data_IF_981091582241
#
_entry.id   IF_981091582241
#
_cell.length_a   1.000
_cell.length_b   1.000
_cell.length_c   1.000
_cell.angle_alpha   90.00
_cell.angle_beta   90.00
_cell.angle_gamma   90.00
#
_symmetry.space_group_name_H-M   'P 1'
#
loop_
_entity.id
_entity.type
_entity.pdbx_description
1 polymer ?
#
# COMPACT_ATOMS: atom_id res chain seq x y z
N UNK A 1 14.67 -42.98 2.43
CA UNK A 1 14.64 -42.81 1.03
C UNK A 1 13.40 -42.88 0.07
N UNK A 2 12.73 -41.88 0.16
CA UNK A 2 12.27 -41.30 -0.97
C UNK A 2 11.67 -41.97 -2.16
N UNK A 3 10.81 -41.64 -2.65
CA UNK A 3 9.83 -41.23 -4.07
C UNK A 3 8.37 -41.16 -4.09
N UNK A 4 8.05 -39.82 -3.55
CA UNK A 4 6.67 -39.14 -4.32
C UNK A 4 6.81 -38.14 -5.29
N UNK A 5 6.79 -38.74 -7.05
CA UNK A 5 7.01 -37.81 -7.91
C UNK A 5 5.38 -37.55 -8.29
N UNK A 6 5.13 -36.42 -8.72
CA UNK A 6 3.87 -35.84 -8.99
C UNK A 6 2.78 -35.02 -7.94
N UNK A 7 3.22 -34.03 -7.65
CA UNK A 7 1.62 -32.80 -7.86
C UNK A 7 2.20 -31.63 -8.37
N UNK A 8 2.43 -31.42 -9.85
CA UNK A 8 2.39 -29.66 -10.26
C UNK A 8 0.91 -29.66 -10.27
N UNK A 9 0.57 -29.47 -9.36
CA UNK A 9 -0.67 -28.14 -10.10
C UNK A 9 -1.29 -27.40 -8.96
N UNK A 10 -1.41 -26.30 -8.67
CA UNK A 10 -2.49 -25.45 -8.30
C UNK A 10 -1.96 -23.71 -8.23
N UNK A 11 -1.84 -23.37 -9.09
CA UNK A 11 -1.71 -22.04 -9.57
C UNK A 11 -3.40 -21.49 -9.80
N UNK A 12 -4.02 -21.21 -8.44
CA UNK A 12 -5.66 -20.62 -8.37
C UNK A 12 -5.42 -19.15 -9.24
N UNK A 13 -5.96 -20.10 -10.86
CA UNK A 13 -6.97 -18.53 -12.08
C UNK A 13 -8.06 -19.17 -11.42
N UNK A 14 -8.84 -18.23 -10.82
CA UNK A 14 -10.47 -17.95 -10.49
C UNK A 14 -10.70 -17.07 -9.28
N UNK A 15 -11.54 -16.11 -9.58
CA UNK A 15 -11.92 -15.46 -10.92
C UNK A 15 -11.71 -14.24 -10.74
N UNK A 16 -12.29 -13.58 -11.95
CA UNK A 16 -12.25 -12.04 -12.20
C UNK A 16 -13.39 -11.78 -11.30
N UNK A 17 -13.72 -10.61 -10.70
CA UNK A 17 -14.42 -9.96 -10.81
C UNK A 17 -14.49 -8.34 -9.72
N UNK A 18 -13.76 -7.57 -10.54
CA UNK A 18 -14.08 -6.30 -9.86
C UNK A 18 -13.11 -5.84 -8.89
N UNK A 19 -12.26 -5.34 -9.31
CA UNK A 19 -11.13 -3.89 -8.57
C UNK A 19 -10.85 -4.14 -7.50
N UNK A 20 -9.78 -4.62 -6.87
CA UNK A 20 -8.19 -4.25 -6.25
C UNK A 20 -7.06 -4.91 -6.75
N UNK A 21 -6.02 -4.84 -6.75
CA UNK A 21 -4.21 -5.30 -6.67
C UNK A 21 -3.45 -6.03 -7.45
N UNK A 22 -4.33 -6.56 -9.01
CA UNK A 22 -3.34 -7.23 -9.64
C UNK A 22 -1.98 -6.50 -9.89
N UNK A 23 -1.70 -5.34 -9.66
CA UNK A 23 -0.33 -4.48 -9.20
C UNK A 23 0.80 -4.47 -8.32
N UNK A 24 0.28 -5.15 -7.74
CA UNK A 24 0.96 -5.37 -6.30
C UNK A 24 1.28 -7.05 -6.17
N UNK A 25 2.59 -7.64 -5.44
CA UNK A 25 3.19 -9.06 -5.58
C UNK A 25 3.00 -9.15 -3.89
N UNK A 26 1.82 -9.65 -3.62
CA UNK A 26 1.99 -9.67 -2.17
C UNK A 26 3.23 -10.97 -1.64
N UNK A 27 3.81 -10.96 -0.80
CA UNK A 27 5.48 -11.86 -0.84
C UNK A 27 4.52 -12.93 0.47
N UNK A 28 4.53 -14.27 0.12
CA UNK A 28 3.60 -15.49 1.22
C UNK A 28 4.95 -15.76 2.37
N UNK A 29 6.13 -15.39 2.12
CA UNK A 29 6.95 -16.59 2.96
C UNK A 29 8.05 -15.94 2.78
N UNK A 30 9.02 -15.68 3.70
CA UNK A 30 10.73 -15.17 3.68
C UNK A 30 11.55 -15.96 2.34
N UNK A 31 11.28 -17.16 2.53
CA UNK A 31 11.78 -17.60 0.93
C UNK A 31 11.37 -17.31 -0.42
N UNK A 32 10.16 -16.53 -0.77
CA UNK A 32 9.13 -16.75 -1.60
C UNK A 32 9.93 -14.78 -1.68
N UNK A 33 9.59 -14.01 -0.49
CA UNK A 33 10.79 -12.87 -0.88
C UNK A 33 12.03 -12.60 -1.61
N UNK A 34 12.94 -13.90 -1.24
CA UNK A 34 14.08 -14.11 -2.31
C UNK A 34 13.89 -14.30 -3.47
N UNK A 35 13.22 -15.04 -3.85
CA UNK A 35 12.51 -16.30 -4.95
C UNK A 35 11.81 -14.53 -5.97
N UNK A 36 10.89 -13.70 -5.70
CA UNK A 36 10.30 -13.14 -6.04
C UNK A 36 11.15 -11.72 -6.29
N UNK A 37 11.97 -11.24 -5.34
CA UNK A 37 13.15 -10.25 -5.70
C UNK A 37 13.83 -10.80 -6.64
N UNK A 38 14.54 -11.53 -6.88
CA UNK A 38 14.98 -12.45 -8.07
C UNK A 38 13.95 -12.56 -9.50
N UNK A 39 12.66 -12.19 -9.71
CA UNK A 39 11.97 -12.52 -10.33
C UNK A 39 11.40 -11.40 -11.13
N UNK A 40 11.66 -9.80 -9.98
CA UNK A 40 11.11 -8.65 -10.15
C UNK A 40 12.42 -7.79 -10.44
N UNK A 41 13.65 -8.48 -9.90
CA UNK A 41 14.85 -7.94 -10.93
C UNK A 41 15.44 -8.49 -12.48
N UNK A 42 14.57 -9.57 -12.60
CA UNK A 42 14.24 -9.77 -14.36
C UNK A 42 13.70 -8.87 -15.12
N UNK A 43 12.82 -8.07 -14.53
CA UNK A 43 11.64 -6.79 -14.91
C UNK A 43 12.52 -5.85 -15.23
N UNK A 44 13.86 -5.58 -15.26
CA UNK A 44 14.44 -4.36 -14.94
C UNK A 44 15.32 -4.92 -16.69
N UNK A 45 15.18 -3.93 -17.35
CA UNK A 45 16.18 -3.33 -18.40
C UNK A 45 17.37 -3.42 -18.14
N UNK A 46 18.25 -3.46 -19.39
CA UNK A 46 19.94 -3.12 -19.81
C UNK A 46 19.83 -1.91 -19.36
N UNK A 47 19.29 -1.03 -19.24
CA UNK A 47 19.75 -0.05 -18.69
C UNK A 47 19.02 0.83 -17.20
N UNK A 48 18.91 -0.04 -16.25
CA UNK A 48 18.53 -0.03 -15.11
C UNK A 48 17.16 0.19 -15.12
N UNK A 49 16.68 0.79 -15.53
CA UNK A 49 14.85 0.53 -15.60
C UNK A 49 14.49 -0.56 -15.36
N UNK A 50 13.19 -0.06 -14.83
CA UNK A 50 12.46 -1.06 -14.40
C UNK A 50 11.19 -0.91 -15.65
N UNK A 51 10.68 -2.59 -15.79
CA UNK A 51 9.61 -2.15 -17.42
C UNK A 51 8.53 -2.33 -16.74
N UNK A 52 7.91 -1.98 -17.88
CA UNK A 52 6.17 -1.39 -18.16
C UNK A 52 5.37 -2.80 -17.13
N UNK A 53 5.83 -4.01 -17.11
CA UNK A 53 5.72 -4.99 -16.27
C UNK A 53 5.86 -5.36 -14.89
N UNK A 54 7.08 -4.49 -14.29
CA UNK A 54 7.37 -4.53 -12.91
C UNK A 54 6.31 -4.18 -12.07
N UNK A 55 6.28 -5.05 -10.86
CA UNK A 55 5.10 -4.83 -9.82
C UNK A 55 5.50 -4.41 -8.64
N UNK A 56 5.27 -3.46 -7.67
CA UNK A 56 6.03 -3.71 -6.14
C UNK A 56 5.81 -4.83 -5.64
N UNK A 57 6.67 -4.82 -4.55
CA UNK A 57 6.22 -6.30 -3.57
C UNK A 57 5.67 -5.49 -2.07
N UNK A 58 5.13 -6.08 -1.85
CA UNK A 58 4.14 -6.00 -0.25
C UNK A 58 4.98 -6.99 0.68
N UNK A 59 5.19 -6.71 1.66
CA UNK A 59 5.61 -7.42 2.85
C UNK A 59 4.58 -7.74 3.40
N UNK A 60 3.06 -8.03 3.04
CA UNK A 60 1.60 -7.93 3.99
C UNK A 60 1.89 -9.39 5.01
N UNK A 61 2.28 -10.33 4.56
CA UNK A 61 1.97 -11.55 5.60
C UNK A 61 3.35 -11.70 6.54
N UNK A 62 4.60 -11.03 6.48
CA UNK A 62 5.42 -10.86 7.41
C UNK A 62 4.43 -10.28 9.03
N UNK A 63 3.29 -9.49 8.55
CA UNK A 63 3.08 -8.79 9.66
C UNK A 63 1.57 -9.82 10.07
N UNK A 64 0.65 -10.31 9.45
CA UNK A 64 -0.44 -11.32 9.56
C UNK A 64 0.10 -12.13 11.00
N UNK A 65 1.23 -12.56 10.95
CA UNK A 65 1.55 -13.50 12.07
C UNK A 65 2.31 -12.71 13.29
N UNK A 66 2.21 -11.71 13.25
CA UNK A 66 3.03 -10.53 14.52
C UNK A 66 2.10 -10.78 15.15
N UNK A 67 1.92 -10.78 16.28
CA UNK A 67 0.76 -10.72 17.71
C UNK A 67 0.72 -9.32 17.62
N UNK A 68 1.40 -7.94 17.41
CA UNK A 68 1.39 -6.95 17.42
C UNK A 68 2.30 -6.19 16.76
N UNK A 69 2.50 -4.94 16.34
CA UNK A 69 3.81 -4.54 15.72
C UNK A 69 3.25 -2.76 16.11
N UNK A 70 4.71 -1.65 16.06
CA UNK A 70 4.56 -0.18 16.23
C UNK A 70 4.05 0.01 14.98
N UNK A 71 3.20 1.25 14.70
CA UNK A 71 2.75 1.55 13.30
C UNK A 71 2.62 3.36 13.60
N UNK A 72 2.91 3.99 12.30
CA UNK A 72 2.08 5.41 11.99
C UNK A 72 0.94 4.75 10.83
N UNK A 73 0.05 5.46 11.08
CA UNK A 73 -1.10 6.00 9.73
C UNK A 73 -0.77 6.98 8.85
N UNK A 74 -0.16 6.57 8.08
CA UNK A 74 0.53 7.33 7.06
C UNK A 74 -0.49 7.75 6.07
N UNK A 75 -1.90 7.26 5.72
CA UNK A 75 -2.92 7.77 5.16
C UNK A 75 -4.05 7.38 5.33
N UNK A 76 -5.67 7.86 5.48
CA UNK A 76 -6.58 7.22 5.23
C UNK A 76 -7.33 7.53 3.80
N UNK A 77 -7.69 6.67 3.10
CA UNK A 77 -8.46 6.39 1.94
C UNK A 77 -9.68 6.52 2.34
N UNK A 78 -10.28 7.91 1.63
CA UNK A 78 -11.85 8.36 2.13
C UNK A 78 -13.01 7.47 1.16
N UNK A 79 -12.71 6.83 0.20
CA UNK A 79 -13.13 5.77 -0.92
C UNK A 79 -13.35 4.67 0.05
N UNK A 80 -12.61 3.93 0.36
CA UNK A 80 -12.78 2.62 0.03
C UNK A 80 -12.52 2.04 1.49
N UNK A 81 -12.87 2.88 2.94
CA UNK A 81 -12.53 2.64 4.46
C UNK A 81 -11.12 1.80 4.74
N UNK A 82 -10.30 2.24 4.02
CA UNK A 82 -9.25 1.70 4.42
C UNK A 82 -8.23 2.65 4.60
N UNK A 83 -7.20 2.20 5.71
CA UNK A 83 -6.19 3.07 6.32
C UNK A 83 -4.36 2.45 5.90
N UNK A 84 -3.75 2.94 5.51
CA UNK A 84 -2.27 2.65 5.16
C UNK A 84 -1.42 2.86 6.94
N UNK A 85 -0.51 1.72 6.93
CA UNK A 85 0.41 1.27 7.51
C UNK A 85 1.59 1.61 7.79
N UNK A 86 2.57 2.70 8.36
CA UNK A 86 3.55 2.00 7.76
C UNK A 86 4.48 1.85 9.07
N UNK A 87 5.16 0.62 9.22
CA UNK A 87 5.61 -0.13 10.09
C UNK A 87 6.73 0.91 11.21
N UNK A 88 7.30 0.91 12.79
CA UNK A 88 8.08 1.87 12.74
C UNK A 88 9.41 1.18 12.63
N UNK A 89 9.25 0.41 12.31
CA UNK A 89 10.85 -1.24 12.12
C UNK A 89 12.16 -0.64 11.04
N UNK A 90 10.77 0.11 9.99
CA UNK A 90 11.22 0.37 8.83
C UNK A 90 11.34 1.94 8.22
N UNK A 91 11.00 2.64 9.43
CA UNK A 91 11.02 4.57 9.08
C UNK A 91 12.62 4.68 8.41
N UNK A 92 13.19 4.54 9.41
CA UNK A 92 15.13 4.48 8.71
C UNK A 92 15.42 4.56 7.67
N UNK A 93 14.47 3.14 6.82
CA UNK A 93 14.45 3.04 4.92
C UNK A 93 13.65 3.70 4.81
N UNK A 94 12.36 4.10 5.21
CA UNK A 94 12.00 5.27 4.30
C UNK A 94 12.32 6.42 3.91
N UNK A 95 12.96 6.87 5.32
CA UNK A 95 13.87 8.25 5.30
C UNK A 95 14.75 8.43 4.53
N UNK A 96 15.65 7.26 4.51
CA UNK A 96 16.82 7.21 3.75
C UNK A 96 16.71 6.94 2.04
N UNK A 97 15.39 6.23 1.68
CA UNK A 97 14.77 5.94 0.59
C UNK A 97 14.23 7.43 0.40
N UNK A 98 13.61 8.55 0.73
CA UNK A 98 13.07 9.67 0.68
C UNK A 98 14.05 10.75 0.26
N UNK A 99 14.91 10.58 0.77
CA UNK A 99 16.75 11.40 1.01
C UNK A 99 17.34 11.08 -0.04
N UNK A 100 17.56 9.76 -0.83
CA UNK A 100 18.26 8.97 -1.90
C UNK A 100 16.87 9.71 -2.89
N UNK A 101 15.70 9.38 -3.48
CA UNK A 101 14.92 9.56 -4.39
C UNK A 101 15.06 11.04 -4.34
N UNK A 102 15.13 11.74 -3.51
CA UNK A 102 14.54 13.72 -3.70
C UNK A 102 16.34 14.05 -4.40
N UNK A 103 17.41 13.65 -3.03
CA UNK A 103 18.69 13.88 -3.96
C UNK A 103 19.13 13.78 -5.51
N UNK A 104 18.55 12.06 -6.00
CA UNK A 104 18.90 11.85 -7.37
C UNK A 104 18.04 12.31 -8.57
N UNK A 105 16.60 12.36 -8.00
CA UNK A 105 15.19 12.92 -9.14
C UNK A 105 15.39 14.69 -9.05
N UNK A 106 15.92 15.27 -8.26
CA UNK A 106 16.34 16.77 -8.15
C UNK A 106 17.40 17.12 -9.23
N UNK A 107 17.91 16.32 -9.26
CA UNK A 107 19.17 16.65 -10.47
C UNK A 107 18.84 16.80 -11.80
N UNK A 108 19.87 17.12 -12.53
CA UNK A 108 19.28 17.51 -14.12
C UNK A 108 19.93 16.32 -14.97
N UNK A 109 20.63 15.01 -13.90
CA UNK A 109 21.41 13.71 -14.84
C UNK A 109 19.72 12.93 -15.06
N UNK A 110 18.97 13.01 -14.37
CA UNK A 110 17.47 12.42 -14.05
C UNK A 110 16.22 13.02 -15.41
N UNK A 111 16.95 14.29 -15.73
CA UNK A 111 15.85 14.67 -16.87
C UNK A 111 15.87 13.64 -17.90
N UNK A 112 16.91 13.27 -18.49
CA UNK A 112 16.63 11.55 -19.68
C UNK A 112 15.12 10.28 -19.07
N UNK A 113 15.39 10.30 -17.85
CA UNK A 113 14.56 9.79 -17.22
C UNK A 113 12.68 10.25 -17.92
N UNK A 114 12.42 11.54 -18.28
CA UNK A 114 11.04 11.57 -18.61
C UNK A 114 10.46 10.92 -18.76
N UNK A 115 8.92 10.68 -18.67
CA UNK A 115 7.98 9.58 -18.97
C UNK A 115 7.08 10.88 -20.18
N UNK A 116 7.00 10.92 -21.43
CA UNK A 116 6.07 11.47 -22.04
C UNK A 116 4.65 10.63 -22.57
N UNK A 117 4.56 9.36 -22.24
CA UNK A 117 3.40 8.79 -22.42
C UNK A 117 2.87 7.72 -20.93
N UNK A 118 1.97 8.31 -20.22
CA UNK A 118 1.67 7.77 -18.97
C UNK A 118 0.80 6.89 -19.08
N UNK A 119 0.96 5.78 -19.18
CA UNK A 119 -0.43 4.47 -19.25
C UNK A 119 -0.42 3.69 -17.69
N UNK A 120 -1.61 3.39 -17.48
CA UNK A 120 -2.02 2.28 -16.75
C UNK A 120 -1.00 0.97 -16.35
N UNK A 121 -0.82 0.92 -15.16
CA UNK A 121 -0.32 0.05 -14.55
C UNK A 121 1.63 0.02 -14.66
N UNK A 122 1.72 1.52 -14.74
CA UNK A 122 3.19 1.84 -14.36
C UNK A 122 4.01 2.20 -13.54
N UNK A 123 4.73 2.11 -12.86
CA UNK A 123 6.03 1.90 -11.69
C UNK A 123 6.82 2.87 -12.06
N UNK A 124 6.46 4.38 -11.52
CA UNK A 124 7.25 5.12 -11.89
C UNK A 124 7.78 6.33 -10.17
N UNK A 125 8.49 7.63 -10.73
CA UNK A 125 8.80 8.31 -9.51
C UNK A 125 7.98 9.32 -9.83
N UNK A 126 7.36 10.48 -8.94
CA UNK A 126 6.96 11.98 -9.90
C UNK A 126 6.31 12.71 -8.21
N UNK A 127 6.30 13.67 -8.28
CA UNK A 127 6.39 14.30 -6.67
C UNK A 127 5.05 14.73 -6.18
N UNK A 128 5.25 14.36 -5.17
CA UNK A 128 3.83 15.35 -3.88
C UNK A 128 4.66 16.23 -3.48
N UNK A 129 4.19 17.56 -3.39
CA UNK A 129 4.44 18.71 -2.21
C UNK A 129 5.67 19.19 -2.54
N UNK A 130 6.30 18.86 -4.02
CA UNK A 130 7.57 19.29 -4.06
C UNK A 130 8.91 18.17 -3.99
N UNK A 131 8.08 16.93 -3.05
CA UNK A 131 9.06 15.93 -2.68
C UNK A 131 8.82 14.85 -3.82
N UNK A 132 9.96 14.37 -4.39
CA UNK A 132 9.99 12.66 -4.87
C UNK A 132 9.80 11.39 -4.07
N UNK A 133 8.96 10.76 -4.81
CA UNK A 133 8.35 9.92 -4.49
C UNK A 133 7.85 8.63 -5.34
N UNK A 134 8.01 7.23 -4.69
CA UNK A 134 7.96 6.06 -5.33
C UNK A 134 6.58 6.16 -5.76
N UNK A 135 5.31 6.08 -7.01
CA UNK A 135 4.42 5.98 -7.79
C UNK A 135 3.98 4.76 -8.03
N UNK A 136 2.90 4.42 -8.58
CA UNK A 136 2.31 3.45 -9.51
C UNK A 136 0.99 4.25 -9.86
N UNK A 137 1.00 4.21 -11.52
CA UNK A 137 -0.41 5.19 -12.55
C UNK A 137 -1.72 3.79 -12.44
N UNK A 138 -2.56 3.84 -10.92
CA UNK A 138 -3.65 2.92 -11.04
C UNK A 138 -4.60 2.61 -12.07
N UNK A 139 -4.87 4.58 -12.62
CA UNK A 139 -5.22 4.63 -13.85
C UNK A 139 -5.15 5.40 -14.59
N UNK A 140 -5.73 5.81 -16.03
CA UNK A 140 -4.89 7.10 -16.49
C UNK A 140 -6.17 6.74 -18.15
N UNK A 141 -6.05 8.05 -17.85
CA UNK A 141 -7.01 8.62 -19.61
C UNK A 141 -6.28 9.35 -20.78
N UNK A 142 -7.03 10.49 -21.43
CA UNK A 142 -6.14 11.43 -22.10
C UNK A 142 -5.35 12.43 -21.44
N UNK A 143 -5.82 12.22 -20.13
CA UNK A 143 -5.81 14.10 -19.50
C UNK A 143 -5.75 14.13 -18.44
N UNK A 144 -5.75 12.68 -17.67
CA UNK A 144 -5.50 12.78 -16.06
C UNK A 144 -4.77 11.19 -15.42
N UNK A 145 -4.80 11.44 -14.98
CA UNK A 145 -4.11 9.51 -14.11
C UNK A 145 -4.69 10.04 -12.61
N UNK A 146 -4.75 8.42 -12.05
CA UNK A 146 -4.64 7.81 -10.59
C UNK A 146 -3.42 7.40 -9.92
N UNK A 147 -2.72 8.15 -9.14
CA UNK A 147 -1.23 7.95 -8.33
C UNK A 147 -1.90 7.38 -7.11
N UNK A 148 -0.92 6.13 -7.43
CA UNK A 148 -1.05 5.59 -5.91
C UNK A 148 0.56 6.04 -5.55
N UNK A 149 0.83 6.81 -4.37
CA UNK A 149 2.11 6.74 -3.73
C UNK A 149 2.50 5.83 -2.73
N UNK A 150 3.37 4.95 -3.45
CA UNK A 150 3.20 3.21 -2.69
C UNK A 150 3.93 3.13 -1.28
N UNK A 151 4.84 4.12 -0.75
CA UNK A 151 4.98 3.79 0.51
C UNK A 151 3.91 5.05 1.44
N UNK A 152 3.13 5.58 1.04
CA UNK A 152 2.38 6.13 2.26
C UNK A 152 1.08 5.64 2.06
N UNK A 153 0.35 5.09 0.79
CA UNK A 153 -0.58 4.60 0.34
C UNK A 153 -1.47 5.90 -0.18
N UNK A 154 -1.33 7.12 0.08
CA UNK A 154 -1.87 8.57 -0.78
C UNK A 154 -2.52 8.22 -2.21
N UNK A 155 -3.49 8.32 -2.07
CA UNK A 155 -4.09 8.44 -3.75
C UNK A 155 -4.64 9.41 -4.48
N UNK A 156 -3.79 10.09 -5.39
CA UNK A 156 -4.46 11.48 -6.15
C UNK A 156 -4.48 11.31 -7.47
N UNK A 157 -5.51 11.91 -7.53
CA UNK A 157 -5.82 12.10 -9.22
C UNK A 157 -4.90 13.47 -9.99
N UNK A 158 -4.67 13.32 -10.74
CA UNK A 158 -3.63 15.21 -11.18
C UNK A 158 -3.72 14.78 -12.51
N UNK A 159 -3.67 16.08 -13.53
CA UNK A 159 -3.83 16.21 -14.97
C UNK A 159 -2.30 15.90 -15.03
N UNK A 160 -1.93 15.10 -16.40
CA UNK A 160 -0.87 14.74 -16.67
C UNK A 160 0.22 15.98 -17.19
N UNK A 161 -0.69 16.99 -17.56
CA UNK A 161 0.37 18.85 -18.19
C UNK A 161 1.13 19.49 -17.05
N UNK A 162 0.50 19.18 -15.29
CA UNK A 162 0.50 19.44 -14.19
C UNK A 162 1.84 18.68 -13.25
N UNK A 163 2.14 17.70 -14.25
CA UNK A 163 2.88 16.58 -13.54
C UNK A 163 3.89 16.22 -13.85
N UNK A 164 5.39 16.11 -13.60
CA UNK A 164 6.49 15.56 -13.95
C UNK A 164 6.38 13.94 -13.73
N UNK A 165 6.66 13.32 -14.38
CA UNK A 165 6.61 11.34 -14.12
C UNK A 165 8.43 11.52 -14.73
N UNK A 166 8.77 10.47 -14.00
CA UNK A 166 10.22 10.05 -14.50
C UNK A 166 10.21 8.01 -14.48
N UNK A 167 10.90 7.72 -14.84
CA UNK A 167 11.39 6.09 -14.94
C UNK A 167 11.39 5.80 -13.90
N UNK A 168 11.26 4.62 -13.03
CA UNK A 168 11.68 4.06 -11.71
C UNK A 168 12.84 3.56 -12.07
N UNK A 169 14.16 3.76 -11.63
CA UNK A 169 15.31 2.69 -11.43
C UNK A 169 15.90 1.73 -10.33
N UNK A 170 16.11 0.64 -11.16
CA UNK A 170 16.22 -0.11 -10.59
C UNK A 170 16.35 -0.54 -8.60
N UNK A 171 17.47 0.35 -8.58
CA UNK A 171 18.08 0.67 -7.32
C UNK A 171 16.88 0.92 -6.08
N UNK A 172 15.64 2.10 -6.69
CA UNK A 172 14.85 2.44 -5.95
C UNK A 172 13.59 1.29 -5.67
N UNK A 173 13.68 0.60 -6.66
CA UNK A 173 12.51 -0.43 -7.04
C UNK A 173 12.95 -1.76 -5.75
N UNK A 174 14.06 -1.82 -5.22
CA UNK A 174 14.26 -3.19 -4.17
C UNK A 174 13.24 -3.07 -3.03
N UNK A 175 13.57 -2.07 -2.27
CA UNK A 175 12.40 -1.55 -1.45
C UNK A 175 11.06 -2.50 -1.89
N UNK A 176 10.60 -3.21 -1.09
CA UNK A 176 8.89 -3.05 -0.78
C UNK A 176 7.99 -2.28 -0.92
N UNK A 177 6.73 -1.79 -1.25
CA UNK A 177 6.18 -0.76 -0.82
C UNK A 177 6.50 -0.64 1.00
N UNK A 178 6.07 0.08 1.47
CA UNK A 178 5.98 0.80 2.82
C UNK A 178 4.57 0.92 3.13
N UNK A 179 3.40 1.40 2.88
CA UNK A 179 2.82 1.39 3.24
C UNK A 179 1.86 -0.30 2.93
N UNK A 180 1.31 -0.86 4.11
CA UNK A 180 -0.15 -1.77 4.47
C UNK A 180 -1.25 -1.03 4.55
N UNK A 181 -1.83 -1.78 3.31
CA UNK A 181 -2.92 -1.40 3.01
C UNK A 181 -4.17 -1.90 4.24
N UNK A 182 -4.75 -1.63 5.35
CA UNK A 182 -5.28 -2.19 6.44
C UNK A 182 -6.92 -1.79 6.25
N UNK A 183 -7.67 -2.70 7.22
CA UNK A 183 -9.16 -2.06 7.53
C UNK A 183 -9.36 -2.42 8.99
N UNK A 184 -10.11 -1.61 9.72
CA UNK A 184 -10.76 -1.75 10.94
C UNK A 184 -11.63 -2.85 11.12
N UNK A 185 -10.70 -3.87 11.88
CA UNK A 185 -11.60 -5.14 12.32
C UNK A 185 -12.74 -4.71 12.90
N UNK A 186 -14.18 -5.78 12.87
CA UNK A 186 -15.26 -5.93 14.09
C UNK A 186 -16.09 -4.73 13.82
N UNK A 187 -15.61 -3.23 12.92
CA UNK A 187 -16.50 -2.71 12.60
C UNK A 187 -17.23 -2.05 11.43
N UNK A 188 -18.27 -1.46 11.03
CA UNK A 188 -18.81 -1.06 9.79
C UNK A 188 -19.15 0.60 10.41
N UNK A 189 -18.62 1.29 9.47
CA UNK A 189 -19.06 3.32 9.51
C UNK A 189 -20.07 3.37 9.21
N UNK A 190 -20.75 4.74 9.75
CA UNK A 190 -22.10 4.73 9.37
C UNK A 190 -22.00 6.55 8.66
N UNK A 191 -22.77 6.32 7.66
CA UNK A 191 -23.95 5.50 7.00
C UNK A 191 -22.79 4.64 6.20
N UNK A 192 -23.03 3.03 6.44
CA UNK A 192 -22.36 1.93 5.34
C UNK A 192 -22.68 2.32 3.78
N UNK A 193 -21.71 3.43 3.42
CA UNK A 193 -21.78 3.89 2.03
C UNK A 193 -20.06 3.34 2.18
N UNK A 194 -19.52 3.67 0.56
CA UNK A 194 -18.11 3.24 0.04
C UNK A 194 -17.50 4.47 0.57
N UNK A 195 -18.03 5.49 0.92
CA UNK A 195 -17.33 6.93 1.07
C UNK A 195 -17.52 7.15 2.68
N UNK A 196 -16.28 7.58 3.59
CA UNK A 196 -16.29 8.07 4.86
C UNK A 196 -17.21 9.56 4.79
N UNK A 197 -17.67 9.35 5.50
CA UNK A 197 -18.29 11.05 5.51
C UNK A 197 -17.55 12.24 6.03
N UNK A 198 -17.47 13.31 5.53
CA UNK A 198 -16.53 14.39 6.04
C UNK A 198 -16.16 13.96 7.39
N UNK A 199 -16.89 14.06 8.47
CA UNK A 199 -16.92 14.16 9.84
C UNK A 199 -15.95 12.75 10.06
N UNK A 200 -16.80 12.05 9.86
CA UNK A 200 -16.07 10.19 10.12
C UNK A 200 -14.82 10.60 9.44
N UNK A 201 -14.37 10.79 8.79
CA UNK A 201 -12.64 11.07 8.43
C UNK A 201 -12.03 11.84 9.01
N UNK A 202 -12.64 12.80 9.59
CA UNK A 202 -11.63 14.27 10.44
C UNK A 202 -11.33 13.72 11.56
N UNK A 203 -12.03 12.89 11.79
CA UNK A 203 -12.45 12.36 13.45
C UNK A 203 -11.35 11.23 13.45
N UNK A 204 -11.35 9.99 12.81
CA UNK A 204 -10.31 9.04 12.06
C UNK A 204 -9.09 9.79 11.98
N UNK A 205 -9.04 10.93 11.32
CA UNK A 205 -7.82 11.67 10.92
C UNK A 205 -6.89 12.17 12.15
N UNK A 206 -7.81 12.69 13.48
CA UNK A 206 -7.91 13.10 14.56
C UNK A 206 -7.39 12.19 15.39
N UNK A 207 -7.94 11.14 15.35
CA UNK A 207 -7.69 9.78 16.01
C UNK A 207 -6.40 9.05 15.77
N UNK A 208 -5.72 9.09 14.56
CA UNK A 208 -4.97 8.32 13.94
C UNK A 208 -3.30 9.32 13.66
N UNK A 209 -3.55 10.62 14.06
CA UNK A 209 -2.31 11.53 13.75
C UNK A 209 -1.35 11.32 15.07
N UNK A 210 -1.27 11.49 15.72
CA UNK A 210 -0.30 11.43 17.04
C UNK A 210 -0.12 9.80 17.44
N UNK A 211 0.93 8.98 16.54
CA UNK A 211 1.19 7.86 16.46
C UNK A 211 3.20 7.93 17.25
N UNK A 212 3.48 6.74 17.33
CA UNK A 212 2.46 5.36 16.78
C UNK A 212 1.92 4.81 17.82
N UNK A 213 1.02 3.91 16.92
CA UNK A 213 0.12 2.78 17.89
C UNK A 213 0.58 1.48 17.64
N UNK A 214 0.36 0.60 18.54
CA UNK A 214 0.05 -0.79 18.84
C UNK A 214 -0.66 -1.06 17.77
N UNK A 215 -0.28 -2.04 16.27
CA UNK A 215 -1.23 -2.54 15.39
C UNK A 215 -1.37 -4.35 15.74
N UNK A 216 -3.02 -4.41 16.18
CA UNK A 216 -3.19 -6.16 16.40
C UNK A 216 -3.52 -6.44 15.12
N UNK A 217 -3.07 -7.54 14.35
CA UNK A 217 -3.29 -8.12 13.24
C UNK A 217 -4.36 -8.92 13.65
N UNK A 218 -5.76 -9.10 12.91
CA UNK A 218 -6.69 -10.07 13.51
C UNK A 218 -7.19 -11.32 12.11
N UNK A 219 -6.60 -10.42 11.00
CA UNK A 219 -6.76 -11.29 9.66
C UNK A 219 -6.58 -11.00 8.26
N UNK A 220 -6.90 -11.56 7.56
CA UNK A 220 -6.72 -10.66 6.07
C UNK A 220 -7.77 -11.08 4.87
N UNK A 221 -8.58 -9.94 4.42
CA UNK A 221 -9.49 -10.26 3.41
C UNK A 221 -9.78 -8.87 2.31
N UNK A 222 -9.55 -9.60 1.12
CA UNK A 222 -10.02 -9.01 0.19
C UNK A 222 -8.16 -7.58 -0.04
N UNK A 223 -7.57 -8.42 -0.12
CA UNK A 223 -6.40 -7.17 -0.13
C UNK A 223 -5.80 -6.62 1.35
N UNK A 224 -6.71 -6.31 2.19
CA UNK A 224 -6.45 -6.03 2.96
C UNK A 224 -6.09 -6.67 4.34
N UNK A 225 -5.04 -6.09 4.89
CA UNK A 225 -4.87 -6.48 6.75
C UNK A 225 -5.87 -6.52 7.29
N UNK A 226 -6.96 -7.21 8.53
CA UNK A 226 -7.89 -6.71 9.00
C UNK A 226 -7.00 -6.51 10.57
N UNK A 227 -7.45 -4.87 11.06
CA UNK A 227 -6.72 -4.99 12.31
C UNK A 227 -7.75 -4.49 13.35
N UNK A 228 -6.99 -4.20 14.79
CA UNK A 228 -7.41 -3.35 15.59
C UNK A 228 -6.43 -2.34 15.86
N UNK A 229 -6.47 -1.15 16.19
CA UNK A 229 -5.41 -0.06 16.76
C UNK A 229 -5.65 0.23 17.69
N UNK A 230 -4.56 0.18 18.96
CA UNK A 230 -4.53 0.84 19.72
C UNK A 230 -3.62 2.03 19.92
N UNK A 231 -3.80 2.63 21.02
CA UNK A 231 -3.10 4.06 21.18
C UNK A 231 -1.63 3.63 22.29
N UNK A 232 -1.04 4.48 22.88
CA UNK A 232 0.25 4.58 24.05
C UNK A 232 -0.54 4.11 25.32
N UNK A 233 -2.07 4.53 25.40
CA UNK A 233 -2.77 3.81 26.91
C UNK A 233 -3.26 2.67 26.75
N UNK A 234 -3.18 1.42 25.80
CA UNK A 234 -3.92 0.92 25.18
C UNK A 234 -5.26 0.65 25.20
N UNK A 235 -5.59 2.13 24.61
CA UNK A 235 -6.77 2.72 24.28
C UNK A 235 -7.44 2.13 23.04
N UNK A 236 -8.56 1.20 22.43
CA UNK A 236 -8.73 0.61 21.11
C UNK A 236 -9.31 1.60 20.11
N UNK A 237 -8.90 2.24 19.00
CA UNK A 237 -9.60 3.47 18.37
C UNK A 237 -10.54 2.79 17.48
N UNK A 238 -11.15 1.24 17.21
CA UNK A 238 -12.06 0.87 16.64
C UNK A 238 -13.43 0.86 17.51
N UNK A 239 -12.52 0.78 18.96
CA UNK A 239 -13.73 0.96 20.45
C UNK A 239 -14.27 2.23 20.44
N UNK A 240 -13.49 3.26 20.53
CA UNK A 240 -13.60 4.82 20.09
C UNK A 240 -14.42 4.76 19.10
N UNK A 241 -14.50 5.07 18.18
CA UNK A 241 -14.77 5.30 17.01
C UNK A 241 -16.29 4.61 16.77
N UNK A 242 -17.10 3.31 17.56
CA UNK A 242 -17.96 3.03 17.78
C UNK A 242 -18.56 3.35 18.44
N UNK A 243 -18.14 4.02 20.03
CA UNK A 243 -18.33 5.18 21.26
C UNK A 243 -19.00 6.07 20.32
N UNK A 244 -18.31 7.08 19.71
CA UNK A 244 -18.62 7.95 19.25
C UNK A 244 -19.76 7.99 18.27
N UNK A 245 -20.61 7.03 17.66
CA UNK A 245 -21.68 6.52 16.74
C UNK A 245 -20.72 7.13 15.59
N UNK A 246 -19.78 6.97 15.11
CA UNK A 246 -19.11 7.28 13.88
C UNK A 246 -19.54 5.62 13.03
N UNK A 247 -19.38 4.46 13.80
CA UNK A 247 -19.63 3.31 13.12
C UNK A 247 -20.05 2.38 14.21
N UNK A 248 -20.94 1.20 14.11
CA UNK A 248 -21.30 0.17 14.66
C UNK A 248 -20.24 -1.09 14.60
N UNK A 249 -20.26 -2.14 15.39
CA UNK A 249 -19.73 -3.35 16.01
C UNK A 249 -20.77 -4.38 14.61
N UNK A 250 -19.65 -4.78 13.90
CA UNK A 250 -20.10 -6.30 12.88
C UNK A 250 -21.02 -7.44 13.29
N UNK A 251 -21.75 -7.01 14.17
CA UNK A 251 -22.70 -7.91 15.10
C UNK A 251 -22.89 -9.64 14.06
N UNK A 252 -22.12 -10.67 14.27
CA UNK A 252 -22.45 -11.94 13.82
C UNK A 252 -23.91 -12.32 13.31
N UNK A 253 -23.65 -11.96 12.20
CA UNK A 253 -25.09 -12.41 11.17
C UNK A 253 -25.77 -14.10 11.43
N UNK A 254 -24.65 -14.58 12.67
CA UNK A 254 -24.84 -16.07 12.79
C UNK A 254 -25.09 -16.21 14.00
N UNK A 255 -26.19 -15.80 14.42
CA UNK A 255 -27.04 -16.21 15.96
C UNK A 255 -28.24 -15.55 15.70
N UNK A 256 -29.36 -16.80 15.28
CA UNK A 256 -31.02 -16.86 15.47
C UNK A 256 -31.24 -18.11 14.60
#
# INVERSE_FOLDING_TARGET
MKNFVDDFASISRHGEENGSCDHIITLKDPKQVAQTQSQLLKQITDSGIVSKTFRYATNLFSYINDRRFQGFISDIDRNEHCLHVQPVRYQEHIETLMEELHSYYSSSISNSLIINNIETGLSCVTTYDGIYHRAFIKESDLYKCVIVFVDYGTIKEVNKDEQQFKYLLKHFAELPCMAIACRLDDISFIPDDNNLLPDTYNELYTLCKDGPFFIEPTGYMNGLLTIRILDADEQCLNDIVVQSKLAVRKFSYFMN
#
